data_IF_943795785933
#
_entry.id   IF_943795785933
#
_cell.length_a   1.000
_cell.length_b   1.000
_cell.length_c   1.000
_cell.angle_alpha   90.00
_cell.angle_beta   90.00
_cell.angle_gamma   90.00
#
_symmetry.space_group_name_H-M   'P 1'
#
loop_
_entity.id
_entity.type
_entity.pdbx_description
1 polymer ?
#
# COMPACT_ATOMS: atom_id res chain seq x y z
N UNK A 1 -0.65 -12.57 -14.39
CA UNK A 1 -0.41 -12.75 -13.09
C UNK A 1 1.33 -12.64 -12.54
N UNK A 2 1.82 -13.64 -13.45
CA UNK A 2 3.35 -13.92 -12.95
C UNK A 2 4.22 -12.95 -13.38
N UNK A 3 3.64 -12.50 -14.60
CA UNK A 3 4.55 -10.99 -15.26
C UNK A 3 4.42 -9.93 -14.07
N UNK A 4 3.04 -9.39 -13.87
CA UNK A 4 2.32 -8.03 -12.63
C UNK A 4 3.08 -8.22 -11.43
N UNK A 5 3.46 -9.76 -10.87
CA UNK A 5 4.00 -9.83 -9.50
C UNK A 5 5.62 -9.90 -9.76
N UNK A 6 6.44 -9.66 -10.74
CA UNK A 6 7.17 -9.72 -11.53
C UNK A 6 7.37 -7.82 -10.94
N UNK A 7 6.91 -7.11 -11.96
CA UNK A 7 6.66 -6.10 -12.20
C UNK A 7 6.36 -5.13 -10.92
N UNK A 8 5.40 -5.72 -9.74
CA UNK A 8 5.62 -5.94 -8.43
C UNK A 8 6.60 -5.37 -7.84
N UNK A 9 7.32 -6.17 -8.06
CA UNK A 9 9.03 -6.17 -7.08
C UNK A 9 9.79 -4.93 -7.75
N UNK A 10 9.60 -4.72 -9.00
CA UNK A 10 10.27 -3.53 -9.55
C UNK A 10 10.08 -2.04 -9.17
N UNK A 11 8.39 -2.12 -9.25
CA UNK A 11 7.67 -0.95 -8.31
C UNK A 11 8.32 -0.87 -7.39
N UNK A 12 8.87 -1.90 -6.45
CA UNK A 12 8.45 -1.76 -4.57
C UNK A 12 10.37 -1.32 -4.46
N UNK A 13 11.11 -1.85 -5.54
CA UNK A 13 12.98 -1.74 -5.56
C UNK A 13 13.11 -0.88 -6.67
N UNK A 14 12.60 0.39 -7.42
CA UNK A 14 13.04 0.84 -8.40
C UNK A 14 14.23 0.98 -8.45
N UNK A 15 14.97 1.18 -9.81
CA UNK A 15 16.10 1.87 -9.47
C UNK A 15 15.86 3.93 -10.08
N UNK A 16 14.31 3.75 -10.81
CA UNK A 16 13.84 4.83 -11.18
C UNK A 16 12.66 5.03 -11.33
N UNK A 17 12.47 6.46 -10.97
CA UNK A 17 10.89 6.50 -10.78
C UNK A 17 10.47 7.69 -11.62
N UNK A 18 9.07 7.57 -12.46
CA UNK A 18 9.00 8.70 -13.10
C UNK A 18 7.66 9.51 -12.62
N UNK A 19 7.46 10.46 -12.00
CA UNK A 19 6.10 11.18 -12.02
C UNK A 19 5.32 12.10 -13.33
N UNK A 20 4.33 11.83 -12.97
CA UNK A 20 3.53 12.35 -14.58
C UNK A 20 1.76 13.03 -14.00
N UNK A 21 2.19 13.81 -14.01
CA UNK A 21 1.06 15.24 -13.81
C UNK A 21 2.20 16.62 -13.65
N UNK A 22 1.24 17.67 -13.39
CA UNK A 22 1.95 18.90 -13.32
C UNK A 22 2.04 19.17 -11.43
N UNK A 23 1.78 20.49 -10.98
CA UNK A 23 2.42 21.08 -9.83
C UNK A 23 2.01 20.08 -8.85
N UNK A 24 0.54 19.07 -8.73
CA UNK A 24 0.37 17.92 -7.70
C UNK A 24 1.46 17.52 -7.54
N UNK A 25 2.63 16.86 -8.14
CA UNK A 25 3.38 15.95 -8.65
C UNK A 25 4.54 16.52 -7.10
N UNK A 26 4.83 18.20 -7.67
CA UNK A 26 5.88 18.45 -6.54
C UNK A 26 6.20 17.78 -5.34
N UNK A 27 5.25 17.71 -4.33
CA UNK A 27 5.28 17.30 -3.10
C UNK A 27 5.45 15.77 -3.02
N UNK A 28 5.09 14.77 -4.44
CA UNK A 28 5.15 13.61 -4.26
C UNK A 28 6.74 13.07 -4.46
N UNK A 29 7.25 14.61 -5.82
CA UNK A 29 9.21 14.14 -5.71
C UNK A 29 9.47 14.57 -4.69
N UNK A 30 9.02 15.57 -3.67
CA UNK A 30 10.11 16.02 -2.37
C UNK A 30 9.76 14.95 -1.87
N UNK A 31 8.87 14.33 -1.87
CA UNK A 31 8.53 13.46 -0.56
C UNK A 31 9.35 11.71 -0.95
N UNK A 32 9.34 11.35 -2.15
CA UNK A 32 10.83 10.73 -2.73
C UNK A 32 12.40 10.82 -2.23
N UNK A 33 12.13 11.90 -2.66
CA UNK A 33 13.84 12.66 -1.82
C UNK A 33 13.77 12.49 -0.10
N UNK A 34 13.15 12.84 0.28
CA UNK A 34 12.97 12.98 1.68
C UNK A 34 13.11 11.50 3.06
N UNK A 35 12.48 10.39 1.33
CA UNK A 35 12.81 9.35 1.91
C UNK A 35 14.06 8.64 1.98
N UNK A 36 14.86 9.49 0.85
CA UNK A 36 16.23 8.73 0.84
C UNK A 36 16.89 8.07 -0.55
N UNK A 37 15.49 8.45 -1.27
CA UNK A 37 15.99 7.53 -2.57
C UNK A 37 16.88 8.35 -3.61
N UNK A 38 18.01 7.26 -3.37
CA UNK A 38 19.06 8.00 -4.68
C UNK A 38 19.02 7.84 -6.16
N UNK A 39 18.24 6.88 -6.70
CA UNK A 39 17.60 6.21 -7.91
C UNK A 39 17.52 7.71 -8.29
N UNK A 40 17.10 7.20 -10.16
CA UNK A 40 16.88 8.88 -11.27
C UNK A 40 15.73 9.42 -10.79
N UNK A 41 15.36 10.52 -10.63
CA UNK A 41 13.72 10.88 -10.64
C UNK A 41 13.67 11.46 -12.02
N UNK A 42 12.46 11.32 -12.57
CA UNK A 42 11.91 12.30 -13.85
C UNK A 42 10.65 12.68 -13.91
N UNK A 43 10.48 13.88 -14.31
CA UNK A 43 9.44 14.39 -14.45
C UNK A 43 8.45 14.26 -15.82
N UNK A 44 7.44 14.32 -15.72
CA UNK A 44 6.57 14.02 -17.41
C UNK A 44 5.62 15.04 -17.45
N UNK A 45 5.48 16.16 -18.34
CA UNK A 45 4.40 17.15 -18.51
C UNK A 45 4.58 18.18 -19.74
N UNK A 46 3.50 18.19 -20.58
CA UNK A 46 3.70 18.55 -22.10
C UNK A 46 4.36 20.27 -21.88
N UNK A 47 3.85 20.85 -20.76
CA UNK A 47 3.91 22.60 -20.65
C UNK A 47 5.04 22.70 -19.35
N UNK A 48 5.03 21.96 -18.57
CA UNK A 48 6.06 22.48 -17.52
C UNK A 48 7.75 22.12 -17.53
N UNK A 49 8.28 23.27 -17.98
CA UNK A 49 10.23 22.90 -18.11
C UNK A 49 10.35 21.83 -16.60
N UNK A 50 10.16 22.23 -15.45
CA UNK A 50 10.64 21.67 -14.48
C UNK A 50 9.74 21.89 -13.11
N UNK A 51 9.38 20.48 -12.93
CA UNK A 51 8.86 20.42 -11.23
C UNK A 51 9.59 19.90 -10.27
N UNK A 52 9.85 20.83 -9.39
CA UNK A 52 10.53 20.66 -7.98
C UNK A 52 11.97 20.43 -8.17
N UNK A 53 12.78 20.97 -9.25
CA UNK A 53 13.64 20.95 -9.68
C UNK A 53 14.35 19.34 -10.33
N UNK A 54 13.11 19.28 -10.81
CA UNK A 54 13.41 18.07 -12.09
C UNK A 54 12.97 18.31 -13.96
N UNK A 55 13.99 18.58 -14.14
CA UNK A 55 13.59 19.04 -15.43
C UNK A 55 12.86 17.42 -16.15
N UNK A 56 11.49 18.84 -17.20
CA UNK A 56 10.54 17.38 -17.58
C UNK A 56 10.57 17.43 -18.74
N UNK A 57 10.80 16.30 -19.19
CA UNK A 57 10.16 15.55 -20.36
C UNK A 57 8.71 15.88 -20.91
N UNK A 58 8.15 16.61 -22.12
CA UNK A 58 7.06 16.26 -23.15
C UNK A 58 6.20 15.44 -22.55
N UNK A 59 6.53 13.46 -22.79
CA UNK A 59 5.75 12.64 -22.90
C UNK A 59 6.51 11.51 -22.52
N UNK A 60 5.66 10.51 -22.25
CA UNK A 60 6.74 9.08 -21.61
C UNK A 60 7.80 8.54 -22.99
N UNK A 61 7.49 8.75 -24.24
CA UNK A 61 7.97 8.42 -24.82
C UNK A 61 9.32 9.02 -25.15
N UNK A 62 9.55 9.79 -24.10
CA UNK A 62 11.14 11.15 -24.14
C UNK A 62 11.56 10.35 -22.96
N UNK A 63 11.15 9.49 -22.28
CA UNK A 63 12.21 8.96 -20.80
C UNK A 63 13.06 7.83 -21.49
N UNK A 64 14.07 8.25 -20.95
CA UNK A 64 15.59 7.29 -21.57
C UNK A 64 15.15 5.70 -21.47
N UNK A 65 14.55 5.29 -20.36
CA UNK A 65 13.92 3.75 -20.57
C UNK A 65 12.65 3.51 -19.71
N UNK A 66 12.27 2.59 -19.73
CA UNK A 66 10.83 2.12 -19.36
C UNK A 66 11.12 2.59 -17.68
N UNK A 67 10.34 3.32 -17.04
CA UNK A 67 10.23 3.46 -15.87
C UNK A 67 10.07 1.84 -14.97
N UNK A 68 10.51 1.62 -13.92
CA UNK A 68 10.33 0.80 -12.68
C UNK A 68 9.04 1.21 -12.12
N UNK A 69 9.11 2.46 -10.96
CA UNK A 69 7.69 2.84 -10.89
C UNK A 69 7.71 4.03 -11.53
N UNK A 70 6.25 4.35 -11.49
CA UNK A 70 5.76 5.51 -12.29
C UNK A 70 4.30 6.18 -11.02
N UNK A 71 4.32 7.45 -10.51
CA UNK A 71 3.50 8.19 -10.20
C UNK A 71 2.47 8.65 -11.13
N UNK A 72 1.31 8.95 -11.23
CA UNK A 72 0.01 9.10 -11.81
C UNK A 72 -0.57 10.24 -11.16
N UNK A 73 -0.73 11.65 -11.56
CA UNK A 73 -1.33 12.83 -10.92
C UNK A 73 -1.83 13.36 -12.22
N UNK A 74 -2.85 12.53 -12.95
CA UNK A 74 -3.92 13.44 -14.20
C UNK A 74 -5.13 13.61 -13.64
N UNK A 75 -5.79 13.78 -14.60
CA UNK A 75 -7.19 13.32 -14.84
C UNK A 75 -7.94 11.65 -15.16
N UNK A 76 -8.92 11.20 -14.52
CA UNK A 76 -8.96 10.10 -14.73
C UNK A 76 -9.09 9.66 -15.94
N UNK A 77 -9.27 10.26 -16.98
CA UNK A 77 -9.60 9.94 -18.25
C UNK A 77 -8.37 9.91 -18.80
N UNK A 78 -7.42 10.59 -18.63
CA UNK A 78 -6.35 10.40 -19.08
C UNK A 78 -5.14 9.77 -18.14
N UNK A 79 -5.47 9.13 -17.23
CA UNK A 79 -4.73 8.18 -16.76
C UNK A 79 -4.87 6.76 -17.01
N UNK A 80 -5.95 6.49 -17.87
CA UNK A 80 -6.38 5.47 -18.90
C UNK A 80 -5.14 5.31 -20.24
N UNK A 81 -4.91 6.46 -20.75
CA UNK A 81 -3.97 6.52 -21.84
C UNK A 81 -2.36 6.50 -20.98
N UNK A 82 -2.15 6.96 -20.28
CA UNK A 82 -1.16 6.91 -19.15
C UNK A 82 -0.47 5.21 -18.79
N UNK A 83 -1.81 5.01 -18.23
CA UNK A 83 -1.72 3.30 -17.63
C UNK A 83 -1.21 2.42 -19.35
N UNK A 84 -1.74 2.58 -20.44
CA UNK A 84 -1.89 2.19 -21.56
C UNK A 84 -0.27 2.06 -22.06
N UNK A 85 0.09 3.07 -22.09
CA UNK A 85 1.38 3.85 -22.54
C UNK A 85 2.66 2.63 -21.81
N UNK A 86 2.55 2.90 -20.56
CA UNK A 86 3.53 2.61 -19.60
C UNK A 86 3.61 0.86 -19.97
N UNK A 87 1.93 0.24 -20.16
CA UNK A 87 2.31 -1.04 -20.13
C UNK A 87 2.73 -0.94 -21.37
N UNK A 88 3.03 -0.89 -22.94
CA UNK A 88 3.01 -1.03 -24.03
C UNK A 88 4.69 -0.86 -24.20
N UNK A 89 4.94 0.33 -23.10
CA UNK A 89 6.52 0.40 -23.28
C UNK A 89 7.36 -0.69 -22.23
N UNK A 90 7.11 -1.36 -21.19
CA UNK A 90 6.98 -2.70 -20.97
C UNK A 90 7.80 -2.00 -19.49
N UNK A 91 7.08 -0.54 -18.41
CA UNK A 91 7.61 -0.02 -17.35
C UNK A 91 7.18 -1.34 -16.27
N UNK A 92 7.57 -0.98 -14.88
CA UNK A 92 7.63 -1.97 -13.95
C UNK A 92 6.19 -1.92 -13.21
N UNK A 93 5.96 -0.60 -12.72
CA UNK A 93 4.39 -0.66 -12.06
C UNK A 93 4.01 0.99 -11.98
N UNK A 94 2.90 1.13 -11.59
CA UNK A 94 2.10 2.69 -11.69
C UNK A 94 1.73 2.83 -10.45
N UNK A 95 1.40 4.20 -9.22
CA UNK A 95 0.75 4.32 -8.68
C UNK A 95 -0.37 5.39 -8.84
N UNK A 96 -1.81 5.20 -9.29
CA UNK A 96 -2.47 5.96 -9.98
C UNK A 96 -3.21 6.75 -8.37
N UNK A 97 -2.91 7.90 -7.96
CA UNK A 97 -3.30 8.85 -6.58
C UNK A 97 -4.94 9.28 -7.06
N UNK A 98 -5.18 9.53 -8.16
CA UNK A 98 -6.46 9.61 -8.61
C UNK A 98 -7.76 8.81 -8.45
N UNK A 99 -8.52 9.45 -7.72
CA UNK A 99 -9.86 8.94 -7.41
C UNK A 99 -11.30 9.06 -8.42
N UNK A 100 -12.40 8.44 -8.38
CA UNK A 100 -13.40 9.02 -9.45
C UNK A 100 -13.94 7.92 -10.28
N UNK A 101 -12.71 6.51 -9.73
CA UNK A 101 -13.18 5.24 -9.88
C UNK A 101 -14.70 4.65 -9.43
N UNK A 102 -14.08 3.15 -8.96
CA UNK A 102 -15.73 2.37 -8.76
C UNK A 102 -16.39 2.72 -8.02
N UNK A 103 -15.56 3.72 -7.15
CA UNK A 103 -16.35 4.31 -5.38
C UNK A 103 -17.18 5.28 -6.23
N UNK A 104 -17.80 5.94 -7.25
CA UNK A 104 -18.36 7.00 -7.64
C UNK A 104 -19.77 5.78 -8.33
N UNK A 105 -19.43 4.97 -8.11
CA UNK A 105 -20.83 3.85 -8.92
C UNK A 105 -20.48 3.58 -10.29
N UNK A 106 -21.88 2.76 -11.21
CA UNK A 106 -21.57 2.29 -12.04
C UNK A 106 -20.92 3.04 -13.77
N UNK A 107 -20.87 4.42 -13.63
CA UNK A 107 -19.92 4.99 -14.57
C UNK A 107 -18.16 4.93 -14.30
N UNK A 108 -18.03 5.15 -12.82
CA UNK A 108 -17.02 4.76 -12.46
C UNK A 108 -16.15 3.18 -12.37
N UNK A 109 -17.08 2.56 -12.29
CA UNK A 109 -16.78 1.19 -12.01
C UNK A 109 -16.29 0.89 -13.77
N UNK A 110 -17.21 1.38 -14.59
CA UNK A 110 -16.80 1.02 -16.21
C UNK A 110 -15.70 1.87 -16.55
N UNK A 111 -15.43 3.03 -15.97
CA UNK A 111 -14.03 3.34 -16.35
C UNK A 111 -12.92 2.74 -15.74
N UNK A 112 -13.20 2.13 -14.16
CA UNK A 112 -11.94 1.41 -14.27
C UNK A 112 -12.31 -0.42 -14.23
N UNK A 113 -13.04 -0.72 -14.78
CA UNK A 113 -12.70 -1.68 -15.96
C UNK A 113 -11.79 -1.68 -17.06
N UNK A 114 -12.03 -0.85 -18.01
CA UNK A 114 -11.26 0.35 -18.70
C UNK A 114 -9.95 0.15 -18.22
N UNK A 115 -9.95 0.59 -17.19
CA UNK A 115 -8.33 0.60 -16.36
C UNK A 115 -7.62 -0.44 -16.83
N UNK A 116 -8.08 -1.44 -15.73
CA UNK A 116 -7.77 -2.62 -15.63
C UNK A 116 -7.04 -3.54 -17.28
N UNK A 117 -7.67 -3.28 -18.38
CA UNK A 117 -7.67 -3.80 -19.51
C UNK A 117 -6.37 -2.96 -20.28
N UNK A 118 -6.24 -1.80 -19.79
CA UNK A 118 -5.13 -1.00 -19.80
C UNK A 118 -3.93 -1.42 -19.51
N UNK A 119 -3.81 -1.73 -18.30
CA UNK A 119 -2.86 -2.08 -17.10
C UNK A 119 -1.96 -3.48 -18.20
N UNK A 120 -2.71 -4.29 -18.37
CA UNK A 120 -2.18 -5.38 -19.20
C UNK A 120 -1.61 -6.13 -18.13
N UNK A 121 -0.38 -6.18 -18.17
CA UNK A 121 1.11 -6.91 -17.37
C UNK A 121 1.32 -5.96 -16.13
N UNK A 122 1.19 -4.44 -16.42
CA UNK A 122 1.79 -3.53 -15.55
C UNK A 122 1.45 -3.41 -13.61
N UNK A 123 1.93 -3.76 -12.94
CA UNK A 123 1.88 -3.92 -11.60
C UNK A 123 0.75 -1.84 -11.04
N UNK A 124 -0.14 -2.12 -11.13
CA UNK A 124 -0.62 -0.87 -10.83
C UNK A 124 -1.66 -0.52 -9.61
N UNK A 125 -0.97 0.42 -8.23
CA UNK A 125 -1.24 0.35 -7.30
C UNK A 125 -2.48 1.20 -6.95
N UNK A 126 -3.81 1.19 -6.83
CA UNK A 126 -4.90 2.31 -6.85
C UNK A 126 -6.09 1.75 -8.28
N UNK A 127 -6.63 2.16 -8.55
CA UNK A 127 -6.75 4.43 -8.17
C UNK A 127 -7.00 3.97 -6.60
N UNK A 128 -7.48 5.78 -6.84
CA UNK A 128 -7.64 6.57 -4.99
C UNK A 128 -6.70 5.39 -4.05
N UNK A 129 -5.66 6.29 -4.02
CA UNK A 129 -4.95 5.55 -3.32
C UNK A 129 -3.81 6.72 -2.68
N UNK A 130 -2.95 6.47 -1.96
CA UNK A 130 -1.79 7.68 -1.66
C UNK A 130 -0.54 6.37 -2.20
N UNK A 131 -0.23 5.03 -2.43
CA UNK A 131 0.67 4.75 -3.08
C UNK A 131 1.35 3.75 -1.97
N UNK A 132 3.35 3.75 -2.02
CA UNK A 132 3.72 2.91 -1.69
C UNK A 132 5.06 3.25 -1.14
N UNK A 133 5.38 2.89 -0.24
CA UNK A 133 6.65 3.19 0.76
C UNK A 133 7.29 2.11 0.91
N UNK A 134 8.49 2.14 0.37
CA UNK A 134 9.76 1.17 0.80
C UNK A 134 10.99 1.65 1.77
N UNK A 135 10.83 1.84 3.11
CA UNK A 135 11.74 2.38 4.59
C UNK A 135 12.74 1.85 4.64
N UNK A 136 13.08 0.15 4.05
CA UNK A 136 14.64 -0.01 4.00
C UNK A 136 14.99 -0.10 3.01
N UNK A 137 14.45 0.56 1.98
CA UNK A 137 15.29 0.98 1.13
C UNK A 137 15.28 2.66 0.31
N UNK A 138 14.66 2.97 1.33
CA UNK A 138 14.50 4.61 1.40
C UNK A 138 13.68 4.74 0.08
N UNK A 139 12.52 4.62 0.04
CA UNK A 139 11.82 4.34 -1.66
C UNK A 139 10.51 5.01 -0.85
N UNK A 140 9.72 5.85 -1.80
CA UNK A 140 8.47 6.39 -1.78
C UNK A 140 8.04 6.87 -3.21
N UNK A 141 6.79 6.08 -3.62
CA UNK A 141 6.09 6.69 -4.34
C UNK A 141 4.43 6.83 -3.99
N UNK A 142 4.26 8.23 -3.83
CA UNK A 142 3.96 8.48 -2.42
C UNK A 142 2.72 9.80 -2.66
N UNK A 143 1.98 10.07 -2.23
CA UNK A 143 0.30 11.04 -2.69
C UNK A 143 0.55 11.87 -1.27
N UNK A 144 1.34 11.91 -0.21
CA UNK A 144 0.97 12.50 1.31
C UNK A 144 2.32 12.79 1.65
N UNK A 145 2.06 14.24 2.16
CA UNK A 145 3.02 14.64 3.50
C UNK A 145 3.13 13.77 4.63
N UNK A 146 4.22 12.90 4.51
CA UNK A 146 4.88 11.99 6.00
C UNK A 146 5.81 12.21 6.15
N UNK A 147 6.05 11.60 7.44
CA UNK A 147 7.60 11.28 8.74
C UNK A 147 8.44 10.17 7.77
N UNK A 148 9.54 10.10 7.07
CA UNK A 148 9.79 9.22 6.40
C UNK A 148 11.28 9.02 7.90
N UNK A 149 10.98 7.60 8.30
CA UNK A 149 12.23 7.12 9.14
C UNK A 149 12.82 6.05 8.59
N UNK A 150 13.90 6.22 7.98
CA UNK A 150 14.74 4.35 7.83
C UNK A 150 14.73 3.65 8.55
N UNK A 151 14.29 2.59 8.00
CA UNK A 151 14.41 1.48 8.62
C UNK A 151 15.36 0.61 8.85
N UNK A 152 16.27 0.35 9.98
CA UNK A 152 17.43 -0.54 9.46
C UNK A 152 17.06 -1.96 10.46
N UNK A 153 17.43 -2.99 9.48
CA UNK A 153 17.65 -4.50 9.76
C UNK A 153 15.79 -4.86 9.45
N UNK A 154 15.25 -5.65 10.94
CA UNK A 154 14.31 -5.60 10.38
C UNK A 154 13.15 -4.99 11.01
N UNK A 155 11.84 -5.51 10.49
CA UNK A 155 10.59 -4.25 10.23
C UNK A 155 8.95 -5.25 9.87
N UNK A 156 8.50 -4.46 10.07
CA UNK A 156 6.93 -4.82 10.04
C UNK A 156 6.52 -4.10 8.15
N UNK A 157 5.16 -4.42 7.73
CA UNK A 157 4.57 -4.09 6.96
C UNK A 157 3.23 -3.58 7.19
N UNK A 158 2.74 -2.58 6.23
CA UNK A 158 1.61 -2.12 6.41
C UNK A 158 0.88 -2.41 5.21
N UNK A 159 -0.21 -3.20 5.03
CA UNK A 159 -1.10 -2.86 3.58
C UNK A 159 -2.36 -2.30 3.99
N UNK A 160 -2.58 -1.38 3.70
CA UNK A 160 -4.27 -0.32 3.68
C UNK A 160 -5.03 0.11 2.64
N UNK A 161 -6.47 -0.59 2.57
CA UNK A 161 -7.68 -0.21 1.69
C UNK A 161 -7.53 1.68 1.87
N UNK A 162 -7.50 1.85 3.09
CA UNK A 162 -8.03 3.40 3.33
C UNK A 162 -6.30 3.92 3.54
N UNK A 163 -6.87 4.77 2.39
CA UNK A 163 -5.60 6.08 2.41
C UNK A 163 -5.22 7.04 4.05
N UNK A 164 -6.42 7.38 4.07
CA UNK A 164 -6.36 8.21 5.68
C UNK A 164 -5.69 7.14 6.57
N UNK A 165 -6.09 5.93 7.20
CA UNK A 165 -5.22 4.79 8.12
C UNK A 165 -3.95 4.28 7.75
N UNK A 166 -3.69 4.26 6.38
CA UNK A 166 -2.09 3.94 5.75
C UNK A 166 -1.28 5.31 6.52
N UNK A 167 -1.72 6.57 5.65
CA UNK A 167 -1.31 8.21 6.19
C UNK A 167 -1.35 8.20 7.48
N UNK A 168 -2.27 7.88 8.92
CA UNK A 168 -2.18 7.67 10.24
C UNK A 168 -1.39 7.34 11.22
N UNK A 169 -1.17 5.82 10.36
CA UNK A 169 -0.08 4.91 11.13
C UNK A 169 1.71 5.13 10.68
N UNK A 170 1.25 6.00 9.30
CA UNK A 170 2.87 6.29 9.03
C UNK A 170 3.48 7.91 9.27
N UNK A 171 2.52 8.37 10.37
CA UNK A 171 2.87 9.68 10.79
C UNK A 171 2.79 9.36 12.35
N UNK A 172 2.71 8.16 12.91
CA UNK A 172 2.42 7.75 14.07
C UNK A 172 3.81 8.27 15.08
N UNK A 173 4.40 9.11 15.87
CA UNK A 173 5.51 8.33 16.65
C UNK A 173 5.31 7.68 17.54
N UNK A 174 5.41 6.31 17.40
CA UNK A 174 5.46 4.80 17.85
C UNK A 174 6.06 3.97 18.52
N UNK A 175 7.71 4.68 17.74
CA UNK A 175 8.72 3.75 17.18
C UNK A 175 8.56 2.20 16.63
N UNK A 176 7.58 2.06 15.77
CA UNK A 176 6.84 1.39 14.82
C UNK A 176 7.83 1.39 13.64
N UNK A 177 9.01 -0.20 13.92
CA UNK A 177 9.68 0.02 12.50
C UNK A 177 9.13 -0.15 11.56
N UNK A 178 8.24 0.51 10.79
CA UNK A 178 7.61 0.49 9.37
C UNK A 178 8.63 0.40 7.72
N UNK A 179 8.53 -0.97 7.46
CA UNK A 179 9.88 -1.12 6.54
C UNK A 179 8.71 -1.12 5.51
N UNK A 180 7.21 -1.27 5.51
CA UNK A 180 6.80 -0.94 4.26
C UNK A 180 5.34 -0.40 4.66
N UNK A 181 4.69 0.72 3.88
CA UNK A 181 3.60 1.41 3.74
C UNK A 181 3.03 1.06 2.55
N UNK A 182 1.54 0.15 2.11
CA UNK A 182 0.83 0.04 1.10
C UNK A 182 -0.13 0.61 0.90
N UNK A 183 -0.74 2.07 0.40
CA UNK A 183 -2.48 2.18 0.32
C UNK A 183 -2.54 1.58 -0.88
N UNK A 184 -3.73 0.89 -0.70
CA UNK A 184 -4.00 -0.16 -1.83
C UNK A 184 -5.32 0.79 -3.17
N UNK A 185 -5.98 1.40 -2.48
CA UNK A 185 -7.49 1.75 -3.04
C UNK A 185 -8.46 1.23 -3.16
N UNK A 186 -8.78 1.02 -4.70
CA UNK A 186 -9.68 0.31 -5.23
C UNK A 186 -9.36 -1.03 -5.28
N UNK A 187 -7.79 -1.45 -5.46
CA UNK A 187 -7.48 -2.88 -5.94
C UNK A 187 -7.83 -3.17 -7.25
N UNK A 188 -7.66 -2.29 -8.63
CA UNK A 188 -8.05 -2.61 -9.47
C UNK A 188 -7.38 -3.74 -10.68
N UNK A 189 -6.22 -4.05 -9.91
CA UNK A 189 -5.44 -5.13 -10.52
C UNK A 189 -4.80 -5.86 -9.33
N UNK A 190 -4.12 -5.28 -8.67
CA UNK A 190 -3.16 -6.04 -7.23
C UNK A 190 -4.10 -5.74 -6.03
N UNK A 191 -4.26 -6.74 -5.75
CA UNK A 191 -5.01 -7.30 -4.31
C UNK A 191 -4.14 -7.63 -3.07
N UNK A 192 -4.40 -7.21 -1.75
CA UNK A 192 -4.67 -7.86 -0.77
C UNK A 192 -3.30 -8.93 -0.86
N UNK A 193 -3.74 -10.17 -1.39
CA UNK A 193 -3.09 -11.42 -1.44
C UNK A 193 -1.22 -11.15 -2.09
N UNK A 194 -1.31 -10.51 -3.35
CA UNK A 194 -0.53 -10.06 -4.26
C UNK A 194 0.78 -9.39 -3.64
N UNK A 195 0.29 -8.34 -2.32
CA UNK A 195 0.70 -7.16 -1.61
C UNK A 195 1.21 -8.42 -0.27
N UNK A 196 0.53 -9.11 0.00
CA UNK A 196 1.03 -10.19 1.21
C UNK A 196 2.06 -10.99 0.70
N UNK A 197 1.88 -11.69 -0.71
CA UNK A 197 2.87 -12.32 -1.22
C UNK A 197 4.01 -11.92 -1.37
N UNK A 198 4.30 -10.37 -1.75
CA UNK A 198 5.54 -9.56 -2.02
C UNK A 198 6.03 -9.42 -1.01
N UNK A 199 5.28 -8.63 0.42
CA UNK A 199 6.26 -8.94 1.55
C UNK A 199 6.50 -9.90 2.03
N UNK A 200 6.24 -11.12 1.99
CA UNK A 200 6.94 -12.46 2.52
C UNK A 200 7.85 -12.71 1.51
N UNK A 201 8.24 -12.17 0.42
CA UNK A 201 9.64 -12.44 -0.27
C UNK A 201 11.03 -11.95 0.21
N UNK A 202 10.32 -10.78 0.87
CA UNK A 202 11.27 -9.93 2.02
C UNK A 202 11.74 -10.09 3.25
N UNK A 203 12.65 -11.10 3.54
CA UNK A 203 13.11 -11.33 4.73
C UNK A 203 13.27 -10.50 5.71
N UNK A 204 13.35 -8.98 5.60
CA UNK A 204 13.55 -8.42 6.70
C UNK A 204 11.65 -7.98 7.60
N UNK A 205 10.71 -8.42 6.29
CA UNK A 205 9.76 -8.32 6.95
C UNK A 205 9.34 -9.03 8.37
N UNK A 206 9.16 -9.00 9.77
CA UNK A 206 8.57 -9.88 10.59
C UNK A 206 7.29 -9.99 11.03
N UNK A 207 6.44 -9.20 10.45
CA UNK A 207 4.70 -9.22 10.39
C UNK A 207 4.08 -8.14 9.73
N UNK A 208 2.53 -8.42 9.08
CA UNK A 208 2.32 -7.53 8.62
C UNK A 208 1.09 -7.34 8.80
N UNK A 209 0.91 -6.10 8.62
CA UNK A 209 -0.30 -5.05 9.15
C UNK A 209 -1.77 -5.44 8.12
N UNK A 210 -2.96 -5.45 8.18
CA UNK A 210 -3.83 -5.63 7.24
C UNK A 210 -4.75 -4.42 7.95
N UNK A 211 -5.05 -3.33 6.88
CA UNK A 211 -6.47 -2.93 7.25
C UNK A 211 -7.63 -3.09 5.96
N UNK A 212 -8.68 -3.82 6.06
CA UNK A 212 -9.66 -4.16 5.54
C UNK A 212 -10.68 -3.91 5.87
N UNK A 213 -11.42 -3.47 4.47
CA UNK A 213 -12.95 -3.49 3.85
C UNK A 213 -13.66 -4.47 3.27
N UNK A 214 -12.80 -5.10 2.92
CA UNK A 214 -13.45 -5.83 1.64
C UNK A 214 -12.12 -6.82 1.45
N UNK A 215 -12.80 -8.07 1.01
CA UNK A 215 -11.16 -8.70 0.18
C UNK A 215 -12.05 -9.72 -1.07
N UNK A 216 -11.66 -9.35 -2.37
CA UNK A 216 -11.68 -9.73 -3.49
C UNK A 216 -11.95 -10.81 -4.11
N UNK A 217 -10.77 -11.09 -3.47
CA UNK A 217 -10.12 -12.90 -3.76
C UNK A 217 -10.11 -13.71 -2.73
N UNK A 218 -10.85 -14.45 -2.18
CA UNK A 218 -10.99 -14.79 -1.03
C UNK A 218 -10.15 -16.21 -1.06
N UNK A 219 -9.95 -16.52 -2.32
CA UNK A 219 -9.38 -18.01 -2.23
C UNK A 219 -7.68 -17.58 -2.34
N UNK A 220 -7.21 -16.59 -3.04
CA UNK A 220 -5.93 -16.14 -3.34
C UNK A 220 -5.41 -15.37 -1.75
N UNK A 221 -6.22 -14.69 -0.84
CA UNK A 221 -5.98 -14.63 0.70
C UNK A 221 -5.68 -15.30 1.25
N UNK A 222 -6.45 -16.44 1.00
CA UNK A 222 -6.19 -17.54 1.60
C UNK A 222 -4.95 -18.41 2.00
N UNK A 223 -4.73 -18.72 0.28
CA UNK A 223 -3.49 -19.31 0.29
C UNK A 223 -2.36 -18.20 0.45
N UNK A 224 -2.29 -16.94 0.58
CA UNK A 224 -0.94 -15.89 0.94
C UNK A 224 -1.35 -15.83 2.68
N UNK A 225 -2.48 -15.75 3.05
CA UNK A 225 -2.24 -16.00 4.83
C UNK A 225 -1.76 -17.52 5.23
N UNK A 226 -1.68 -18.61 4.67
CA UNK A 226 -1.39 -19.80 4.73
C UNK A 226 0.03 -19.90 4.51
N UNK A 227 1.16 -18.92 3.58
CA UNK A 227 1.97 -18.54 3.28
C UNK A 227 2.52 -18.14 4.20
N UNK A 228 1.88 -17.11 4.89
CA UNK A 228 2.41 -16.15 6.08
C UNK A 228 2.59 -17.33 6.94
N UNK A 229 1.50 -17.91 7.52
CA UNK A 229 1.93 -19.06 8.78
C UNK A 229 3.22 -20.09 8.50
N UNK A 230 3.24 -20.31 7.11
CA UNK A 230 4.17 -21.45 6.99
C UNK A 230 5.59 -20.91 7.07
N UNK A 231 5.93 -19.64 7.01
CA UNK A 231 7.12 -18.68 7.06
C UNK A 231 7.27 -18.18 8.24
N UNK A 232 6.26 -18.33 8.91
CA UNK A 232 6.17 -17.47 10.47
C UNK A 232 6.31 -15.93 10.56
N UNK A 233 5.50 -15.64 9.81
CA UNK A 233 5.51 -14.26 9.63
C UNK A 233 3.69 -14.03 9.54
N UNK A 234 3.62 -13.41 11.11
CA UNK A 234 2.08 -13.35 11.86
C UNK A 234 1.39 -11.94 10.83
N UNK A 235 0.33 -12.13 10.56
CA UNK A 235 -0.58 -11.31 9.81
C UNK A 235 -1.55 -10.38 10.87
N UNK A 236 -1.35 -9.45 11.09
CA UNK A 236 -2.41 -9.04 12.52
C UNK A 236 -3.65 -8.00 11.50
N UNK A 237 -4.73 -7.80 11.47
CA UNK A 237 -5.94 -7.61 10.68
C UNK A 237 -6.62 -6.61 11.77
N UNK A 238 -6.89 -5.46 10.90
CA UNK A 238 -8.16 -4.60 11.81
C UNK A 238 -9.09 -4.68 10.16
N UNK A 239 -10.03 -4.82 10.43
CA UNK A 239 -11.65 -4.84 9.72
C UNK A 239 -12.27 -3.38 9.72
N UNK A 240 -12.37 -2.81 8.81
CA UNK A 240 -13.52 -1.92 9.03
C UNK A 240 -14.70 -2.32 8.63
N UNK A 241 -15.40 -1.59 9.54
CA UNK A 241 -17.10 -1.74 9.63
C UNK A 241 -17.93 -2.93 11.09
N UNK A 242 -16.81 -2.15 12.07
CA UNK A 242 -16.86 -3.66 13.80
C UNK A 242 -18.50 -2.71 14.08
N UNK A 243 -18.95 -2.17 13.55
CA UNK A 243 -20.78 -2.05 13.78
C UNK A 243 -21.54 -2.13 12.93
N UNK A 244 -22.88 -2.01 12.31
CA UNK A 244 -23.67 -2.06 11.40
C UNK A 244 -23.96 -1.02 10.95
N UNK A 245 -23.71 0.40 11.38
CA UNK A 245 -23.86 1.75 11.20
C UNK A 245 -22.31 1.97 10.28
N UNK A 246 -21.63 1.28 10.99
CA UNK A 246 -19.70 1.42 10.19
C UNK A 246 -19.86 0.60 8.75
N UNK A 247 -20.52 -1.13 8.91
CA UNK A 247 -20.50 -1.48 7.86
C UNK A 247 -21.50 -1.37 6.70
N UNK A 248 -22.71 -0.35 6.68
CA UNK A 248 -23.46 0.57 5.74
C UNK A 248 -22.48 1.68 5.28
N UNK A 249 -21.83 2.51 5.83
CA UNK A 249 -20.75 3.32 5.54
C UNK A 249 -19.94 2.76 4.53
N UNK A 250 -18.76 1.61 4.78
CA UNK A 250 -18.06 1.22 4.52
C UNK A 250 -18.30 0.46 3.20
N UNK A 251 -19.50 -0.01 2.79
CA UNK A 251 -19.99 -0.70 1.84
C UNK A 251 -20.31 0.67 0.78
N UNK A 252 -21.13 1.62 1.12
CA UNK A 252 -21.54 3.05 0.54
C UNK A 252 -19.68 3.27 -0.33
N UNK A 253 -18.82 3.30 0.64
CA UNK A 253 -17.17 4.18 0.20
C UNK A 253 -16.48 2.91 -0.41
N UNK A 254 -16.43 1.74 -0.64
CA UNK A 254 -15.75 0.58 -1.17
C UNK A 254 -16.36 -0.36 -1.95
N UNK A 255 -17.85 0.05 -2.19
CA UNK A 255 -18.80 -0.68 -3.15
C UNK A 255 -19.17 -2.35 -3.20
N UNK A 256 -18.19 -3.25 -1.50
CA UNK A 256 -18.26 -3.80 -1.20
C UNK A 256 -19.25 -5.12 -0.28
N UNK A 257 -19.92 -5.71 -0.68
CA UNK A 257 -20.68 -6.53 0.31
C UNK A 257 -20.51 -6.29 1.85
N UNK A 258 -21.53 -6.20 2.59
CA UNK A 258 -21.54 -6.05 3.57
C UNK A 258 -21.58 -7.54 4.29
N UNK A 259 -20.50 -7.95 4.90
CA UNK A 259 -20.16 -9.48 5.02
C UNK A 259 -20.51 -9.46 6.95
N UNK A 260 -20.99 -10.04 7.41
CA UNK A 260 -20.91 -10.22 8.76
C UNK A 260 -20.39 -10.29 9.50
N UNK A 261 -19.93 -9.49 10.69
CA UNK A 261 -18.58 -9.56 11.51
C UNK A 261 -18.25 -10.92 12.39
N UNK A 262 -19.09 -11.62 12.40
CA UNK A 262 -18.56 -12.95 12.39
C UNK A 262 -18.06 -13.79 11.81
N UNK A 263 -18.36 -13.73 9.91
CA UNK A 263 -17.88 -14.87 9.24
C UNK A 263 -16.28 -14.33 9.02
N UNK A 264 -16.12 -12.42 9.26
CA UNK A 264 -14.96 -12.12 9.03
C UNK A 264 -14.24 -13.16 10.39
N UNK A 265 -14.13 -13.13 11.49
CA UNK A 265 -13.68 -13.65 12.94
C UNK A 265 -13.58 -14.90 12.73
N UNK A 266 -14.48 -15.61 11.91
CA UNK A 266 -14.13 -16.82 11.71
C UNK A 266 -12.38 -17.46 11.11
N UNK A 267 -13.59 -16.65 9.71
CA UNK A 267 -11.92 -16.48 8.57
C UNK A 267 -10.84 -16.52 9.39
N UNK A 268 -11.09 -15.03 9.49
CA UNK A 268 -9.46 -15.02 10.31
C UNK A 268 -8.90 -15.87 11.68
N UNK A 269 -9.49 -16.54 12.03
CA UNK A 269 -9.22 -17.84 12.96
C UNK A 269 -9.05 -19.21 12.59
N UNK A 270 -9.38 -19.06 11.43
CA UNK A 270 -9.11 -20.16 10.74
C UNK A 270 -7.58 -20.25 9.71
N UNK A 271 -7.25 -18.50 9.40
CA UNK A 271 -6.48 -18.61 8.56
C UNK A 271 -5.03 -18.24 9.73
N UNK A 272 -5.31 -18.26 11.18
CA UNK A 272 -4.49 -17.47 12.60
C UNK A 272 -4.31 -15.90 12.05
N UNK A 273 -4.92 -15.24 11.66
CA UNK A 273 -4.40 -13.77 11.81
C UNK A 273 -5.32 -13.47 12.47
N UNK A 274 -4.37 -12.27 13.64
CA UNK A 274 -4.63 -11.60 14.61
C UNK A 274 -5.78 -10.85 14.28
N UNK A 275 -6.80 -10.77 14.63
CA UNK A 275 -7.83 -9.97 14.99
C UNK A 275 -7.54 -9.03 15.81
N UNK A 276 -7.61 -7.64 15.32
CA UNK A 276 -7.93 -6.52 16.45
C UNK A 276 -8.80 -5.08 16.26
N UNK A 277 -8.99 -5.03 17.26
CA UNK A 277 -10.53 -3.35 16.95
C UNK A 277 -10.28 -2.47 16.86
N UNK A 278 -8.74 -1.85 16.90
CA UNK A 278 -8.70 -0.30 16.59
C UNK A 278 -7.19 -0.10 15.73
N UNK A 279 -6.75 1.00 15.36
CA UNK A 279 -5.92 1.09 15.12
C UNK A 279 -4.62 1.38 15.51
N UNK A 280 -4.96 1.98 16.84
CA UNK A 280 -3.74 1.70 18.05
C UNK A 280 -3.80 0.14 18.51
N UNK A 281 -4.68 -0.37 19.14
CA UNK A 281 -4.17 -2.16 18.70
C UNK A 281 -3.48 -3.13 17.68
N UNK A 282 -3.78 -2.42 16.40
CA UNK A 282 -2.91 -2.72 14.88
C UNK A 282 -1.29 -2.59 15.24
N UNK A 283 -0.96 -1.21 15.69
CA UNK A 283 0.63 -0.12 16.18
C UNK A 283 1.02 -1.77 17.02
N UNK A 284 0.58 -1.59 18.11
CA UNK A 284 0.68 -2.42 19.26
C UNK A 284 1.31 -4.13 18.76
N UNK A 285 -0.06 -4.26 18.44
CA UNK A 285 0.48 -6.12 17.51
C UNK A 285 1.38 -6.18 17.13
N UNK A 286 1.64 -4.70 15.91
CA UNK A 286 2.53 -5.14 15.39
C UNK A 286 3.90 -4.62 15.48
N UNK A 287 4.38 -4.03 16.41
CA UNK A 287 5.60 -4.10 17.24
C UNK A 287 6.12 -5.34 18.25
N UNK A 288 4.62 -6.01 18.81
CA UNK A 288 4.87 -7.14 19.90
C UNK A 288 5.37 -8.38 19.00
N UNK A 289 4.96 -8.80 18.03
CA UNK A 289 4.94 -9.92 16.41
C UNK A 289 6.16 -9.65 15.51
N UNK A 290 6.50 -8.11 15.27
CA UNK A 290 7.31 -7.87 14.61
C UNK A 290 8.89 -7.89 15.68
N UNK A 291 8.71 -8.17 16.67
CA UNK A 291 10.05 -8.17 17.76
C UNK A 291 10.86 -9.33 16.46
N UNK A 292 12.19 -9.05 17.07
CA UNK A 292 13.30 -9.47 16.49
C UNK A 292 13.84 -11.24 17.27
N UNK A 293 12.47 -10.60 18.76
CA UNK A 293 12.78 -11.65 19.71
C UNK A 293 11.28 -11.98 20.23
N UNK A 294 10.56 -12.70 19.82
CA UNK A 294 9.05 -12.82 20.28
C UNK A 294 9.33 -13.28 21.80
N UNK A 295 8.32 -13.27 21.96
CA UNK A 295 7.97 -13.58 23.64
C UNK A 295 7.33 -15.68 23.66
N UNK A 296 8.30 -16.30 24.31
CA UNK A 296 8.57 -17.49 24.18
C UNK A 296 7.07 -18.13 24.72
N UNK A 297 6.43 -17.44 25.40
CA UNK A 297 5.20 -17.73 25.97
C UNK A 297 4.44 -16.52 26.50
N UNK A 298 3.05 -17.03 27.81
CA UNK A 298 1.99 -16.13 27.53
C UNK A 298 2.46 -15.26 29.13
N UNK A 299 3.43 -15.11 30.15
CA UNK A 299 3.46 -15.04 31.22
C UNK A 299 4.12 -13.10 31.02
N UNK A 300 3.86 -12.50 31.24
CA UNK A 300 3.80 -11.20 31.34
C UNK A 300 4.15 -10.37 33.01
N UNK A 301 5.24 -9.75 33.06
CA UNK A 301 5.99 -8.89 34.48
C UNK A 301 5.27 -7.77 33.71
N UNK A 302 4.64 -6.74 34.55
CA UNK A 302 4.67 -5.42 34.68
C UNK A 302 5.57 -4.73 36.01
N UNK A 303 5.89 -4.06 35.36
CA UNK A 303 6.64 -3.11 36.36
C UNK A 303 5.93 -1.60 35.95
N UNK A 304 5.68 -0.78 37.39
CA UNK A 304 5.43 0.76 37.47
C UNK A 304 6.14 1.38 38.09
N UNK A 305 6.33 2.69 38.23
CA UNK A 305 6.92 3.62 39.26
C UNK A 305 6.16 4.48 39.89
N UNK A 306 4.45 3.84 39.65
CA UNK A 306 3.57 4.90 40.19
C UNK A 306 2.09 3.64 40.68
N UNK A 307 1.76 3.70 42.19
CA UNK A 307 0.99 2.45 42.46
C UNK A 307 -0.77 2.79 41.73
N UNK A 308 -1.01 4.03 41.31
CA UNK A 308 -1.60 4.54 40.42
C UNK A 308 -1.96 3.89 38.97
N UNK A 309 -0.74 3.20 38.40
CA UNK A 309 -0.09 2.93 37.37
C UNK A 309 -0.64 1.26 37.47
N UNK A 310 0.01 0.69 38.42
CA UNK A 310 0.39 -0.67 39.00
C UNK A 310 -1.14 -0.92 39.41
N UNK A 311 -2.10 -0.33 39.50
CA UNK A 311 -3.70 -0.89 39.61
C UNK A 311 -4.59 -1.05 38.20
#
# INVERSE_FOLDING_TARGET
KTRCRANLKRLLTPRHIAFVGGKAVEDCINATRKSGFTGQIWAVHPKYTELAGVVCVPSLADLPEPPDATLIAVSRERTLDVVAELNAMGAGGAVSIVGEFAETGEDGAALQARLVTAAGDLALVGPNCLGVMNMFDGMAVWGGDNVFSPVMGDGVALISQSGYVAYSVTNVERALPLGYAISMGNQAVLNVADYIDAMLNDSRVRSIGLYLEGIVDIAAFSVAAMRAVKQGVPLVALKAGGTQESAELAQSHSGTLAVDNEIWSALFRRLAIVEVGSPKALIEALKLLGSPKPPKGNRIVAAANSGGYAA
#
